data_IF_094251798195
#
_entry.id   IF_094251798195
#
_cell.length_a   1.000
_cell.length_b   1.000
_cell.length_c   1.000
_cell.angle_alpha   90.00
_cell.angle_beta   90.00
_cell.angle_gamma   90.00
#
_symmetry.space_group_name_H-M   'P 1'
#
loop_
_entity.id
_entity.type
_entity.pdbx_description
1 polymer ?
#
# COMPACT_ATOMS: atom_id res chain seq x y z
N UNK A 1 4.70 19.76 37.84
CA UNK A 1 3.63 20.69 38.37
C UNK A 1 2.88 21.82 37.31
N UNK A 2 1.81 21.31 37.13
CA UNK A 2 1.10 22.01 36.38
C UNK A 2 0.76 23.50 35.89
N UNK A 3 0.42 24.50 35.34
CA UNK A 3 -0.89 24.46 35.77
C UNK A 3 -1.78 24.30 34.12
N UNK A 4 -3.50 23.96 34.86
CA UNK A 4 -4.24 23.67 33.83
C UNK A 4 -4.92 25.41 33.40
N UNK A 5 -5.36 25.58 32.51
CA UNK A 5 -7.11 26.37 32.36
C UNK A 5 -8.15 25.76 31.43
N UNK A 6 -8.77 25.14 31.91
CA UNK A 6 -10.47 24.80 30.75
C UNK A 6 -11.49 26.14 30.77
N UNK A 7 -12.22 26.59 29.58
CA UNK A 7 -13.12 27.39 29.10
C UNK A 7 -13.96 26.52 28.29
N UNK A 8 -15.31 26.06 29.04
CA UNK A 8 -16.49 25.75 28.41
C UNK A 8 -17.07 26.98 27.94
N UNK A 9 -17.68 26.58 26.22
CA UNK A 9 -19.35 26.68 25.97
C UNK A 9 -19.51 27.23 24.55
N UNK A 10 -20.49 26.56 24.06
CA UNK A 10 -21.03 26.71 22.61
C UNK A 10 -22.00 27.36 22.62
N UNK A 11 -22.31 28.63 21.80
CA UNK A 11 -23.91 29.17 21.76
C UNK A 11 -24.97 28.44 20.95
N UNK A 12 -26.06 28.69 20.89
CA UNK A 12 -27.33 27.87 21.24
C UNK A 12 -28.02 27.98 19.85
N UNK A 13 -29.10 26.63 19.68
CA UNK A 13 -29.74 26.95 18.62
C UNK A 13 -30.89 27.79 18.68
N UNK A 14 -31.39 28.19 17.29
CA UNK A 14 -32.59 29.02 16.83
C UNK A 14 -33.83 28.21 15.78
N UNK A 15 -34.63 28.09 16.24
CA UNK A 15 -35.64 27.40 15.86
C UNK A 15 -36.34 28.32 14.66
N UNK A 16 -36.64 28.45 13.52
CA UNK A 16 -37.17 29.24 12.52
C UNK A 16 -38.26 28.41 11.54
N UNK A 17 -39.54 29.13 11.49
CA UNK A 17 -40.53 28.80 11.01
C UNK A 17 -40.98 28.10 9.20
N UNK A 18 -41.98 27.28 8.99
CA UNK A 18 -41.81 26.86 7.47
C UNK A 18 -42.17 28.06 6.29
N UNK A 19 -42.21 27.69 4.86
CA UNK A 19 -43.21 28.40 3.76
C UNK A 19 -43.48 27.29 3.23
N UNK A 20 -44.04 26.49 2.66
CA UNK A 20 -45.13 25.74 1.65
C UNK A 20 -44.72 26.29 0.05
N UNK A 21 -44.34 25.48 -0.51
CA UNK A 21 -45.15 25.36 -2.40
C UNK A 21 -45.13 24.22 -2.72
N UNK A 22 -46.36 24.22 -3.14
CA UNK A 22 -46.28 22.46 -3.45
C UNK A 22 -45.79 21.64 -4.60
N UNK A 23 -46.15 20.34 -5.10
CA UNK A 23 -46.50 20.14 -6.37
C UNK A 23 -46.62 18.44 -6.44
N UNK A 24 -47.95 18.28 -7.21
CA UNK A 24 -48.25 16.88 -7.89
C UNK A 24 -47.90 15.31 -7.14
N UNK A 25 -49.00 14.83 -7.33
CA UNK A 25 -49.46 13.20 -7.04
C UNK A 25 -49.54 12.48 -8.39
N UNK A 26 -48.47 11.91 -8.84
CA UNK A 26 -48.45 10.87 -9.79
C UNK A 26 -48.75 8.91 -8.96
N UNK A 27 -49.40 8.64 -8.96
CA UNK A 27 -48.98 7.05 -8.67
C UNK A 27 -47.98 5.92 -9.15
N UNK A 28 -47.39 5.17 -8.88
CA UNK A 28 -46.27 3.98 -9.03
C UNK A 28 -47.05 3.11 -9.87
N UNK A 29 -46.85 3.10 -11.63
CA UNK A 29 -47.11 1.74 -11.93
C UNK A 29 -45.84 0.64 -12.28
N UNK A 30 -45.80 -0.25 -11.38
CA UNK A 30 -44.40 -1.01 -11.59
C UNK A 30 -44.62 -2.06 -12.50
N UNK A 31 -43.74 -1.94 -13.81
CA UNK A 31 -44.07 -2.59 -14.96
C UNK A 31 -42.21 -3.05 -14.51
N UNK A 32 -41.91 -4.78 -14.33
CA UNK A 32 -40.82 -5.32 -14.12
C UNK A 32 -39.60 -4.94 -15.22
N UNK A 33 -38.75 -4.46 -14.83
CA UNK A 33 -37.63 -4.32 -16.26
C UNK A 33 -36.39 -5.55 -15.36
N UNK A 34 -36.63 -7.00 -15.90
CA UNK A 34 -35.79 -7.36 -16.11
C UNK A 34 -34.83 -7.26 -17.77
N UNK A 35 -34.25 -6.68 -17.98
CA UNK A 35 -33.14 -5.70 -18.71
C UNK A 35 -31.81 -4.97 -17.41
N UNK A 36 -31.10 -5.50 -17.63
CA UNK A 36 -29.96 -5.22 -17.30
C UNK A 36 -29.07 -3.50 -18.11
N UNK A 37 -29.20 -2.15 -17.61
CA UNK A 37 -28.79 -1.63 -18.47
C UNK A 37 -26.85 -1.94 -18.88
N UNK A 38 -26.90 -1.75 -20.44
CA UNK A 38 -25.31 -2.01 -20.62
C UNK A 38 -25.00 -0.12 -20.28
N UNK A 39 -24.25 -0.33 -19.59
CA UNK A 39 -23.49 1.21 -19.14
C UNK A 39 -22.47 0.76 -20.10
N UNK A 40 -22.43 1.69 -21.52
CA UNK A 40 -21.40 2.32 -22.18
C UNK A 40 -20.81 3.31 -21.44
N UNK A 41 -19.23 3.36 -22.22
CA UNK A 41 -18.25 3.71 -21.13
C UNK A 41 -18.35 5.16 -21.17
N UNK A 42 -18.13 6.21 -20.14
CA UNK A 42 -17.48 7.58 -19.68
C UNK A 42 -16.49 7.56 -18.52
N UNK A 43 -16.08 5.85 -17.93
CA UNK A 43 -15.34 5.96 -17.18
C UNK A 43 -13.83 5.79 -17.29
N UNK A 44 -13.10 6.06 -17.45
CA UNK A 44 -11.43 6.08 -17.75
C UNK A 44 -10.98 4.93 -17.07
N UNK A 45 -10.55 3.63 -17.23
CA UNK A 45 -10.66 2.62 -16.65
C UNK A 45 -9.75 3.20 -15.26
N UNK A 46 -9.76 2.15 -14.18
CA UNK A 46 -9.02 2.54 -13.45
C UNK A 46 -7.43 2.08 -13.10
N UNK A 47 -6.98 1.82 -14.55
CA UNK A 47 -5.72 1.62 -14.96
C UNK A 47 -5.24 2.79 -15.09
N UNK A 48 -6.11 3.64 -15.91
CA UNK A 48 -5.47 5.31 -16.31
C UNK A 48 -5.16 6.60 -15.63
N UNK A 49 -5.93 6.43 -14.24
CA UNK A 49 -5.66 6.90 -13.13
C UNK A 49 -6.27 5.93 -11.86
N UNK A 50 -5.10 5.42 -11.17
CA UNK A 50 -5.66 4.37 -9.96
C UNK A 50 -6.39 5.47 -9.03
N UNK A 51 -7.97 5.80 -8.86
CA UNK A 51 -8.51 6.51 -8.07
C UNK A 51 -8.34 5.12 -6.89
N UNK A 52 -7.60 5.63 -6.11
CA UNK A 52 -6.94 4.27 -5.03
C UNK A 52 -8.02 4.00 -4.27
N UNK A 53 -9.05 4.49 -3.99
CA UNK A 53 -10.41 4.61 -2.81
C UNK A 53 -11.44 3.21 -4.10
N UNK A 54 -10.98 3.30 -5.18
CA UNK A 54 -11.14 1.87 -5.84
C UNK A 54 -10.96 0.86 -5.96
N UNK A 55 -9.19 0.83 -5.31
CA UNK A 55 -8.77 -0.43 -5.37
C UNK A 55 -8.18 -1.05 -3.94
N UNK A 56 -8.44 -0.01 -2.66
CA UNK A 56 -7.89 -0.20 -1.83
C UNK A 56 -8.66 0.77 -0.15
N UNK A 57 -9.01 0.36 0.40
CA UNK A 57 -9.62 0.82 1.83
C UNK A 57 -8.54 0.84 2.71
N UNK A 58 -8.19 1.99 3.26
CA UNK A 58 -7.21 2.01 4.92
C UNK A 58 -7.96 1.68 5.69
N UNK A 59 -8.02 0.84 6.84
CA UNK A 59 -8.30 0.36 8.10
C UNK A 59 -7.11 1.18 9.39
N UNK A 60 -7.80 1.83 10.06
CA UNK A 60 -6.81 2.40 10.77
C UNK A 60 -7.66 2.01 12.22
N UNK A 61 -6.70 0.80 12.49
CA UNK A 61 -7.05 -0.05 13.77
C UNK A 61 -6.23 0.89 15.12
N UNK A 62 -6.82 0.71 16.37
CA UNK A 62 -6.39 1.45 18.02
C UNK A 62 -5.13 0.73 17.77
N UNK A 63 -3.99 2.06 18.33
CA UNK A 63 -2.45 1.60 18.29
C UNK A 63 -1.60 2.13 17.66
N UNK A 64 -0.24 2.02 18.12
CA UNK A 64 0.53 2.71 16.97
C UNK A 64 0.85 1.49 15.74
N UNK A 65 1.33 2.03 14.72
CA UNK A 65 1.45 1.15 13.90
C UNK A 65 0.69 0.00 13.32
N UNK A 66 -0.72 -0.01 13.27
CA UNK A 66 -2.02 -1.09 13.34
C UNK A 66 -2.53 -0.56 12.03
N UNK A 67 -2.52 0.56 11.50
CA UNK A 67 -3.21 0.59 10.06
C UNK A 67 -2.83 -0.55 9.05
N UNK A 68 -3.39 -0.64 8.30
CA UNK A 68 -3.35 -1.71 7.18
C UNK A 68 -4.14 -1.45 6.01
N UNK A 69 -3.62 -1.82 4.96
CA UNK A 69 -4.29 -1.42 3.11
C UNK A 69 -4.89 -3.31 3.15
N UNK A 70 -5.96 -2.78 2.18
CA UNK A 70 -7.20 -4.13 2.38
C UNK A 70 -7.48 -3.91 0.81
N UNK A 71 -7.07 -4.86 0.33
CA UNK A 71 -7.79 -4.76 -1.30
C UNK A 71 -9.47 -4.42 -1.87
N UNK A 72 -10.07 -3.66 -2.69
CA UNK A 72 -11.21 -3.83 -2.46
C UNK A 72 -11.85 -4.59 -4.41
N UNK A 73 -10.66 -5.49 -4.55
CA UNK A 73 -10.53 -5.80 -6.16
C UNK A 73 -9.85 -7.71 -6.17
N UNK A 74 -10.42 -8.27 -7.18
CA UNK A 74 -10.15 -9.23 -7.77
C UNK A 74 -9.01 -9.13 -8.78
N UNK A 75 -7.67 -9.29 -8.23
CA UNK A 75 -6.75 -9.07 -9.46
C UNK A 75 -6.09 -10.59 -10.24
N UNK A 76 -5.35 -11.01 -11.19
CA UNK A 76 -4.28 -12.11 -10.91
C UNK A 76 -3.29 -12.14 -10.84
N UNK A 77 -2.36 -13.15 -10.54
CA UNK A 77 -1.11 -12.76 -9.86
C UNK A 77 -0.24 -12.21 -11.47
N UNK A 78 0.41 -11.31 -11.09
CA UNK A 78 1.51 -10.77 -11.92
C UNK A 78 0.49 -8.97 -12.57
N UNK A 79 -0.57 -9.13 -12.28
CA UNK A 79 -1.67 -8.12 -12.57
C UNK A 79 -0.85 -6.63 -12.14
N UNK A 80 -1.35 -5.82 -12.96
CA UNK A 80 -0.72 -4.07 -12.29
C UNK A 80 -1.53 -4.07 -11.22
N UNK A 81 -1.48 -3.64 -10.11
CA UNK A 81 -2.24 -2.94 -8.75
C UNK A 81 -2.79 -2.02 -8.82
N UNK A 82 -1.47 -1.31 -9.03
CA UNK A 82 -1.16 0.58 -9.34
C UNK A 82 -0.28 1.30 -10.01
N UNK A 83 -0.41 2.28 -10.33
CA UNK A 83 0.87 2.85 -10.45
C UNK A 83 0.98 3.96 -9.61
N UNK A 84 2.46 4.43 -9.89
CA UNK A 84 3.25 5.32 -8.77
C UNK A 84 3.46 6.56 -9.49
N UNK A 85 2.72 7.23 -9.39
CA UNK A 85 1.98 8.73 -10.39
C UNK A 85 2.95 9.77 -9.76
N UNK A 86 2.92 10.38 -8.52
CA UNK A 86 3.35 11.43 -8.28
C UNK A 86 4.18 11.31 -6.87
N UNK A 87 5.47 10.29 -7.11
CA UNK A 87 6.34 10.60 -5.99
C UNK A 87 7.26 11.56 -6.04
N UNK A 88 7.50 12.40 -5.21
CA UNK A 88 8.44 13.28 -4.51
C UNK A 88 9.73 12.66 -3.90
N UNK A 89 10.67 13.35 -4.20
CA UNK A 89 12.25 12.67 -3.10
C UNK A 89 11.94 12.85 -1.97
N UNK A 90 12.62 12.33 -1.39
CA UNK A 90 12.64 12.34 0.27
C UNK A 90 13.99 11.80 0.50
N UNK A 91 14.42 12.08 2.03
CA UNK A 91 15.40 11.09 2.99
C UNK A 91 14.58 10.51 3.69
N UNK A 92 15.66 8.79 3.57
CA UNK A 92 15.14 7.74 4.47
C UNK A 92 14.38 7.99 6.01
N UNK A 93 13.16 7.47 5.74
CA UNK A 93 12.18 7.98 6.42
C UNK A 93 11.29 6.51 6.92
N UNK A 94 10.64 6.33 7.47
CA UNK A 94 9.57 4.73 7.72
C UNK A 94 8.79 4.88 6.73
N UNK A 95 8.51 6.25 6.35
CA UNK A 95 7.27 6.35 5.32
C UNK A 95 8.20 6.36 3.51
N UNK A 96 9.14 6.34 3.57
CA UNK A 96 9.92 6.67 2.43
C UNK A 96 10.06 4.98 2.02
N UNK A 97 10.40 4.89 0.58
CA UNK A 97 10.67 3.78 -0.28
C UNK A 97 11.93 3.91 -0.92
N UNK A 98 12.79 3.30 -1.28
CA UNK A 98 14.01 3.55 -1.88
C UNK A 98 13.45 2.68 -3.49
N UNK A 99 13.85 3.50 -4.60
CA UNK A 99 13.50 3.59 -5.68
C UNK A 99 14.31 3.60 -6.50
N UNK A 100 15.70 3.34 -5.59
CA UNK A 100 17.19 2.93 -6.74
C UNK A 100 18.47 3.32 -5.85
N UNK A 101 19.64 3.03 -6.31
CA UNK A 101 20.75 2.76 -5.07
C UNK A 101 20.80 4.43 -4.03
N UNK A 102 20.71 5.87 -5.03
CA UNK A 102 20.63 6.46 -3.88
C UNK A 102 19.05 7.64 -4.25
N UNK A 103 18.37 7.07 -4.49
CA UNK A 103 16.53 7.64 -4.26
C UNK A 103 15.67 6.79 -3.62
N UNK A 104 15.41 8.10 -2.28
CA UNK A 104 14.29 7.69 -1.71
C UNK A 104 13.38 8.35 -2.11
N UNK A 105 11.44 7.74 -2.24
CA UNK A 105 10.34 8.60 -2.66
C UNK A 105 9.31 8.33 -1.45
N UNK A 106 8.69 9.92 -0.84
CA UNK A 106 7.02 9.78 -0.36
C UNK A 106 6.30 9.76 -1.78
N UNK A 107 5.44 8.44 -1.46
CA UNK A 107 4.28 7.62 -2.18
C UNK A 107 3.44 8.98 -2.54
N UNK A 108 3.61 9.81 -1.65
CA UNK A 108 1.99 10.89 -1.49
C UNK A 108 0.47 10.61 -1.96
N UNK A 109 0.61 9.26 -1.10
CA UNK A 109 -0.70 8.81 -1.53
C UNK A 109 -1.03 7.38 -0.58
N UNK A 110 -2.24 6.74 -0.57
CA UNK A 110 -2.59 5.47 0.07
C UNK A 110 -1.53 4.37 0.23
N UNK A 111 -0.66 4.13 -0.64
CA UNK A 111 0.00 3.09 -0.86
C UNK A 111 1.07 3.51 0.23
N UNK A 112 1.15 3.97 1.01
CA UNK A 112 1.90 4.28 2.28
C UNK A 112 1.52 3.41 3.51
N UNK A 113 0.30 2.89 3.20
CA UNK A 113 -0.17 1.99 4.68
C UNK A 113 -0.37 0.48 3.84
N UNK A 114 0.23 -0.24 2.91
CA UNK A 114 0.84 -1.21 2.84
C UNK A 114 1.79 -1.52 3.07
N UNK A 115 1.42 -2.87 4.44
CA UNK A 115 2.25 -3.35 5.41
C UNK A 115 3.06 -4.20 5.26
N UNK A 116 4.79 -4.73 5.69
CA UNK A 116 5.42 -5.99 5.48
C UNK A 116 4.88 -7.25 5.47
N UNK A 117 5.25 -8.61 4.73
CA UNK A 117 4.96 -9.43 4.81
C UNK A 117 6.09 -10.49 4.47
N UNK A 118 6.20 -11.37 5.07
CA UNK A 118 7.27 -12.54 4.15
C UNK A 118 6.49 -13.37 3.56
N UNK A 119 5.12 -13.64 3.34
CA UNK A 119 4.40 -14.08 2.21
C UNK A 119 3.66 -12.84 1.40
N UNK A 120 4.55 -12.03 0.89
CA UNK A 120 3.83 -11.16 0.27
C UNK A 120 2.54 -11.30 -0.69
N UNK A 121 1.36 -10.10 -0.76
CA UNK A 121 0.41 -10.31 -1.69
C UNK A 121 1.05 -9.23 -2.95
N UNK A 122 1.76 -8.11 -2.68
CA UNK A 122 2.06 -7.38 -3.86
C UNK A 122 3.81 -7.53 -3.57
N UNK A 123 4.51 -6.79 -4.98
CA UNK A 123 5.52 -6.35 -5.74
C UNK A 123 5.33 -4.67 -5.87
N UNK A 124 6.75 -4.41 -5.36
CA UNK A 124 6.83 -2.73 -5.47
C UNK A 124 7.71 -2.83 -6.73
N UNK A 125 7.67 -2.16 -7.94
CA UNK A 125 8.51 -2.75 -9.19
C UNK A 125 9.00 -1.24 -9.12
N UNK A 126 9.89 -0.80 -8.51
CA UNK A 126 10.58 0.53 -9.06
C UNK A 126 11.19 0.80 -10.12
N UNK A 127 11.88 -0.02 -11.17
CA UNK A 127 11.86 0.10 -12.28
C UNK A 127 11.12 0.78 -13.36
N UNK A 128 9.70 0.05 -13.30
CA UNK A 128 8.12 -0.08 -13.68
C UNK A 128 7.25 1.24 -13.29
N UNK A 129 7.72 1.60 -12.06
CA UNK A 129 6.84 2.58 -10.85
C UNK A 129 5.32 1.91 -10.96
N UNK A 130 5.37 1.08 -10.84
CA UNK A 130 4.42 -0.01 -10.37
C UNK A 130 3.78 -1.20 -9.27
N UNK A 131 3.13 -0.67 -8.96
CA UNK A 131 2.51 -2.03 -7.46
C UNK A 131 1.83 -2.93 -8.38
N UNK A 132 2.27 -4.11 -8.37
CA UNK A 132 1.70 -5.51 -8.70
C UNK A 132 1.27 -6.29 -7.80
N UNK A 133 0.16 -7.23 -8.46
CA UNK A 133 0.18 -8.37 -7.42
C UNK A 133 1.22 -9.39 -7.43
N UNK A 134 1.89 -10.14 -6.39
CA UNK A 134 3.01 -11.08 -7.00
C UNK A 134 2.52 -11.92 -7.74
N UNK A 135 3.68 -12.68 -8.41
CA UNK A 135 3.86 -13.57 -9.36
C UNK A 135 3.02 -14.90 -8.47
N UNK A 136 3.79 -14.81 -7.69
CA UNK A 136 3.92 -15.96 -6.43
C UNK A 136 2.38 -16.36 -5.67
N UNK A 137 1.76 -15.12 -5.76
CA UNK A 137 0.20 -15.41 -5.13
C UNK A 137 -0.99 -16.48 -5.72
N UNK A 138 -0.52 -17.67 -5.80
CA UNK A 138 -1.43 -18.28 -6.27
C UNK A 138 -2.88 -17.98 -6.30
N UNK A 139 -3.90 -18.29 -7.25
CA UNK A 139 -5.04 -17.71 -7.58
C UNK A 139 -5.25 -16.27 -7.70
N UNK A 140 -4.19 -14.94 -7.53
CA UNK A 140 -4.45 -13.99 -7.46
C UNK A 140 -4.54 -13.75 -6.08
N UNK A 141 -4.68 -11.82 -6.32
CA UNK A 141 -4.88 -10.79 -5.17
C UNK A 141 -6.57 -11.22 -5.22
N UNK A 142 -7.38 -11.41 -4.14
CA UNK A 142 -8.87 -11.06 -3.82
C UNK A 142 -9.28 -9.69 -2.95
N UNK A 143 -10.39 -9.53 -3.34
CA UNK A 143 -11.43 -8.12 -2.37
C UNK A 143 -11.42 -8.76 -0.78
N UNK A 144 -10.79 -8.10 -0.16
CA UNK A 144 -11.17 -8.52 1.25
C UNK A 144 -9.33 -8.99 1.46
N UNK A 145 -8.40 -9.36 0.78
CA UNK A 145 -7.14 -9.76 1.31
C UNK A 145 -6.29 -8.73 2.09
N UNK A 146 -5.24 -8.75 2.62
CA UNK A 146 -4.62 -7.65 3.17
C UNK A 146 -3.19 -7.18 2.22
N UNK A 147 -2.94 -6.06 1.88
CA UNK A 147 -2.22 -5.39 0.82
C UNK A 147 -0.88 -5.23 1.69
N UNK A 148 0.27 -6.19 1.43
CA UNK A 148 1.51 -6.49 2.08
C UNK A 148 2.27 -6.53 0.76
N UNK A 149 3.80 -6.16 1.27
CA UNK A 149 4.67 -6.47 0.41
C UNK A 149 6.15 -6.63 1.03
N UNK A 150 7.07 -7.62 0.60
CA UNK A 150 8.33 -7.50 1.16
C UNK A 150 9.13 -6.95 1.12
N UNK A 151 9.45 -5.82 2.38
CA UNK A 151 9.99 -4.57 2.79
C UNK A 151 11.93 -4.51 2.04
N UNK A 152 12.45 -5.87 2.04
CA UNK A 152 13.69 -5.40 1.65
C UNK A 152 13.82 -6.22 0.67
N UNK A 153 12.86 -6.33 -0.65
CA UNK A 153 12.79 -6.37 -2.03
C UNK A 153 12.76 -4.62 -2.28
N UNK A 154 12.75 -3.70 -1.81
CA UNK A 154 13.22 -1.99 -1.91
C UNK A 154 14.11 -1.93 -1.35
N UNK A 155 14.04 -2.46 0.22
CA UNK A 155 15.28 -1.22 0.96
C UNK A 155 16.41 -1.83 1.34
N UNK A 156 17.37 -1.66 0.95
CA UNK A 156 18.45 -2.18 1.51
C UNK A 156 18.93 -2.00 2.54
N UNK A 157 18.97 -0.72 3.51
CA UNK A 157 18.46 -0.68 4.83
C UNK A 157 18.08 0.31 5.58
N UNK A 158 17.28 -0.18 6.12
CA UNK A 158 16.02 0.63 6.60
C UNK A 158 16.16 1.40 8.44
N UNK A 159 16.02 2.39 7.83
CA UNK A 159 16.08 3.54 9.35
C UNK A 159 15.13 3.24 10.56
N UNK A 160 14.51 2.45 10.47
CA UNK A 160 13.62 1.58 11.31
C UNK A 160 13.34 0.20 11.37
N UNK A 161 14.17 -0.66 11.55
CA UNK A 161 14.21 -2.16 11.75
C UNK A 161 13.46 -2.55 12.46
N UNK A 162 12.33 -3.58 12.97
CA UNK A 162 11.52 -3.57 13.53
C UNK A 162 11.03 -5.62 13.49
N UNK A 163 10.71 -5.89 14.43
CA UNK A 163 9.97 -7.39 14.54
C UNK A 163 8.90 -7.25 13.62
N UNK A 164 9.30 -8.38 12.79
CA UNK A 164 7.99 -9.26 11.70
C UNK A 164 6.60 -9.27 12.98
N UNK A 165 5.18 -9.27 12.05
CA UNK A 165 3.74 -9.76 13.31
C UNK A 165 3.04 -10.11 12.00
N UNK A 166 3.60 -10.31 10.73
CA UNK A 166 2.79 -10.79 9.91
C UNK A 166 1.75 -12.48 9.94
N UNK A 167 2.89 -13.23 11.03
CA UNK A 167 1.85 -14.19 11.38
C UNK A 167 2.13 -15.54 10.31
N UNK A 168 2.97 -15.78 9.00
CA UNK A 168 3.51 -16.12 8.20
C UNK A 168 4.04 -17.44 8.51
N UNK A 169 3.77 -18.91 8.31
CA UNK A 169 4.63 -19.95 9.05
C UNK A 169 6.50 -19.92 8.59
N UNK A 170 6.56 -19.38 7.33
CA UNK A 170 8.02 -18.68 6.51
C UNK A 170 8.20 -17.25 7.41
N UNK A 171 7.91 -16.72 8.29
CA UNK A 171 8.20 -15.93 9.05
C UNK A 171 10.12 -15.58 8.88
N UNK A 172 10.61 -14.46 8.74
CA UNK A 172 11.53 -13.89 8.52
C UNK A 172 12.00 -12.93 10.45
N UNK A 173 11.37 -13.10 10.70
CA UNK A 173 11.26 -12.70 12.42
C UNK A 173 11.86 -11.03 12.06
N UNK A 174 12.95 -10.28 12.68
CA UNK A 174 13.45 -9.09 12.55
C UNK A 174 13.48 -8.71 11.15
N UNK A 175 12.83 -7.87 10.76
CA UNK A 175 12.90 -6.99 9.71
C UNK A 175 14.15 -5.33 9.35
N UNK A 176 15.21 -5.83 8.81
CA UNK A 176 15.99 -4.37 8.79
C UNK A 176 16.57 -3.82 7.50
N UNK A 177 15.95 -4.90 6.12
CA UNK A 177 16.51 -4.62 5.45
C UNK A 177 17.15 -5.22 4.36
N UNK A 178 17.58 -5.27 3.21
CA UNK A 178 18.63 -6.49 2.70
C UNK A 178 19.87 -6.86 2.57
N UNK A 179 20.24 -5.54 3.19
CA UNK A 179 21.84 -5.84 3.69
C UNK A 179 22.06 -6.97 4.36
N UNK A 180 21.21 -6.65 5.61
CA UNK A 180 21.66 -8.07 6.46
C UNK A 180 21.18 -9.32 6.59
N UNK A 181 20.22 -9.88 5.49
CA UNK A 181 19.36 -10.94 5.23
C UNK A 181 20.43 -11.83 4.51
N UNK A 182 20.46 -13.08 4.99
CA UNK A 182 21.09 -14.27 3.93
C UNK A 182 20.27 -14.32 2.86
N UNK A 183 21.72 -14.09 1.56
CA UNK A 183 21.46 -14.40 0.07
C UNK A 183 20.45 -15.13 -0.45
N UNK A 184 20.42 -16.70 0.49
CA UNK A 184 19.57 -17.62 0.33
C UNK A 184 18.17 -17.49 0.74
N UNK A 185 18.00 -16.58 1.63
CA UNK A 185 16.62 -16.38 1.84
C UNK A 185 15.98 -14.99 0.79
N UNK A 186 16.89 -14.06 0.41
CA UNK A 186 16.85 -12.86 -0.23
C UNK A 186 16.28 -13.61 -2.12
N UNK A 187 16.86 -15.18 -1.81
CA UNK A 187 17.03 -15.47 -3.57
C UNK A 187 15.16 -16.15 -3.38
N UNK A 188 15.15 -16.46 -2.19
CA UNK A 188 12.58 -16.73 -2.28
C UNK A 188 11.94 -15.14 -2.72
N UNK A 189 12.62 -14.14 -2.82
CA UNK A 189 11.50 -13.54 -3.08
C UNK A 189 12.36 -12.65 -4.38
N UNK A 190 11.00 -11.71 -4.97
CA UNK A 190 11.41 -10.81 -6.04
C UNK A 190 12.10 -9.51 -5.72
N UNK A 191 13.02 -9.04 -6.05
CA UNK A 191 13.62 -7.96 -5.86
C UNK A 191 14.33 -6.64 -7.01
N UNK A 192 13.85 -5.70 -6.84
CA UNK A 192 14.66 -4.62 -6.99
C UNK A 192 15.86 -4.56 -7.92
N UNK A 193 16.61 -4.25 -9.19
CA UNK A 193 17.49 -4.26 -9.50
C UNK A 193 18.29 -3.74 -8.67
N UNK A 194 18.52 -2.74 -8.17
CA UNK A 194 19.18 -2.02 -7.37
C UNK A 194 19.43 -2.67 -5.95
N UNK A 195 18.57 -3.14 -5.44
CA UNK A 195 18.39 -4.65 -4.63
C UNK A 195 19.89 -5.18 -4.66
N UNK A 196 19.65 -6.06 -6.17
CA UNK A 196 20.52 -7.29 -6.53
C UNK A 196 21.73 -6.92 -7.00
N UNK A 197 21.76 -5.08 -7.48
CA UNK A 197 23.06 -4.60 -7.62
C UNK A 197 23.82 -4.22 -6.33
N UNK A 198 23.27 -4.02 -5.31
CA UNK A 198 24.17 -3.94 -3.70
C UNK A 198 24.12 -5.11 -3.43
N UNK A 199 23.55 -6.05 -3.74
CA UNK A 199 24.45 -7.55 -3.17
C UNK A 199 25.10 -7.80 -4.33
N UNK A 200 25.15 -7.68 -4.86
CA UNK A 200 26.52 -8.61 -5.88
C UNK A 200 27.74 -7.27 -5.31
N UNK A 201 27.15 -5.96 -5.35
CA UNK A 201 28.75 -5.47 -4.85
C UNK A 201 29.27 -5.79 -3.66
N UNK A 202 28.51 -6.07 -2.71
CA UNK A 202 28.81 -6.71 -1.12
C UNK A 202 29.34 -7.79 -1.41
N UNK A 203 28.82 -8.80 -2.59
CA UNK A 203 29.17 -10.24 -2.65
C UNK A 203 30.86 -10.33 -2.66
N UNK A 204 31.06 -9.46 -3.61
CA UNK A 204 32.25 -9.11 -4.44
C UNK A 204 33.60 -8.44 -3.29
N UNK A 205 32.70 -7.42 -2.57
CA UNK A 205 33.90 -7.06 -1.80
C UNK A 205 34.23 -7.87 -0.84
N UNK A 206 33.33 -8.89 -0.10
CA UNK A 206 33.82 -9.70 0.77
C UNK A 206 34.37 -10.86 0.30
N UNK A 207 34.64 -10.93 -0.99
CA UNK A 207 35.55 -12.19 -1.48
C UNK A 207 37.24 -11.38 -1.47
N UNK A 208 37.75 -10.34 -1.41
CA UNK A 208 38.70 -9.75 -1.32
C UNK A 208 39.79 -9.94 -0.47
N UNK A 209 39.81 -11.22 0.21
CA UNK A 209 41.02 -11.86 1.41
C UNK A 209 41.85 -11.81 0.37
N UNK A 210 43.09 -11.06 0.43
CA UNK A 210 44.68 -11.26 -0.14
C UNK A 210 45.19 -12.47 0.60
N UNK A 211 45.83 -13.70 0.20
CA UNK A 211 46.48 -14.57 0.56
C UNK A 211 47.54 -13.91 0.94
N UNK A 212 48.18 -13.95 1.91
CA UNK A 212 49.58 -13.73 2.20
C UNK A 212 50.05 -14.85 2.12
#
# INVERSE_FOLDING_TARGET
MSPAAIIKAAPPQSNGTAKTVPISSVKPIITPSSVLPHTRGDSVPAWVQPDLSQLLRVEHLPGSFTSRSVSLVDLPAGAVFARISNPTPATVAYTSVQASRDLHIELNCDLVYINHSCRPTLVFDMTRWEVRVSSDLVGGLKAGDELTFFYPSTEWDMAQPFDCRCREASCKGTISGAKDMAPSVLSEYWLNAHIEELLQEKSSSNGTTCPA
#
